data_IF_269886495990
#
_entry.id   IF_269886495990
#
_cell.length_a   1.000
_cell.length_b   1.000
_cell.length_c   1.000
_cell.angle_alpha   90.00
_cell.angle_beta   90.00
_cell.angle_gamma   90.00
#
_symmetry.space_group_name_H-M   'P 1'
#
loop_
_entity.id
_entity.type
_entity.pdbx_description
1 polymer ?
#
# COMPACT_ATOMS: atom_id res chain seq x y z
N UNK A 1 -30.66 35.75 12.39
CA UNK A 1 -30.43 35.06 10.75
C UNK A 1 -29.22 33.61 10.79
N UNK A 2 -29.44 33.23 11.93
CA UNK A 2 -28.13 31.82 11.82
C UNK A 2 -28.21 30.70 11.25
N UNK A 3 -27.95 30.23 9.92
CA UNK A 3 -27.80 29.13 9.45
C UNK A 3 -26.28 28.35 9.71
N UNK A 4 -26.67 27.36 10.38
CA UNK A 4 -25.31 27.12 11.11
C UNK A 4 -25.76 25.38 9.97
N UNK A 5 -24.15 25.62 8.95
CA UNK A 5 -24.44 24.38 8.35
C UNK A 5 -23.87 23.54 9.35
N UNK A 6 -24.33 22.40 9.38
CA UNK A 6 -24.04 20.85 9.39
C UNK A 6 -23.20 20.42 8.36
N UNK A 7 -21.90 20.66 8.15
CA UNK A 7 -20.91 20.11 7.83
C UNK A 7 -20.52 18.78 8.45
N UNK A 8 -21.06 17.47 8.43
CA UNK A 8 -21.40 16.41 8.76
C UNK A 8 -19.85 15.76 7.53
N UNK A 9 -18.82 15.52 8.23
CA UNK A 9 -17.82 14.67 6.94
C UNK A 9 -18.35 13.75 7.41
N UNK A 10 -18.64 12.85 5.99
CA UNK A 10 -18.93 10.91 5.93
C UNK A 10 -17.60 10.74 5.89
N UNK A 11 -17.34 10.39 7.52
CA UNK A 11 -15.97 9.36 7.53
C UNK A 11 -17.39 8.20 7.13
N UNK A 12 -16.64 7.17 5.89
CA UNK A 12 -16.89 5.70 5.39
C UNK A 12 -17.23 5.05 6.72
N UNK A 13 -18.27 4.52 6.92
CA UNK A 13 -18.18 2.65 8.11
C UNK A 13 -17.62 1.91 7.48
N UNK A 14 -16.98 1.88 8.78
CA UNK A 14 -15.73 0.83 8.60
C UNK A 14 -16.52 -0.65 7.85
N UNK A 15 -15.29 -1.40 7.35
CA UNK A 15 -15.91 -2.57 6.91
C UNK A 15 -16.04 -3.65 7.82
N UNK A 16 -16.90 -4.64 7.30
CA UNK A 16 -17.12 -5.49 8.00
C UNK A 16 -15.54 -6.63 8.69
N UNK A 17 -15.51 -6.67 9.92
CA UNK A 17 -14.26 -7.45 10.61
C UNK A 17 -13.00 -6.16 10.39
N UNK A 18 -13.16 -5.31 10.57
CA UNK A 18 -12.07 -4.00 10.35
C UNK A 18 -11.37 -3.81 11.77
N UNK A 19 -12.25 -3.94 13.06
CA UNK A 19 -11.85 -4.07 14.14
C UNK A 19 -10.74 -5.28 14.75
N UNK A 20 -11.35 -6.20 14.36
CA UNK A 20 -10.51 -7.46 14.26
C UNK A 20 -9.05 -7.38 13.83
N UNK A 21 -8.88 -7.35 12.09
CA UNK A 21 -7.91 -6.95 11.44
C UNK A 21 -7.11 -5.67 12.47
N UNK A 22 -8.03 -4.76 13.01
CA UNK A 22 -6.85 -3.49 13.26
C UNK A 22 -6.30 -4.57 14.76
N UNK A 23 -6.87 -5.01 15.44
CA UNK A 23 -6.51 -5.78 17.03
C UNK A 23 -5.09 -6.53 16.16
N UNK A 24 -5.57 -7.47 15.21
CA UNK A 24 -4.01 -8.17 15.10
C UNK A 24 -2.99 -7.47 14.80
N UNK A 25 -3.55 -6.65 13.74
CA UNK A 25 -2.02 -5.77 13.14
C UNK A 25 -1.61 -4.64 14.18
N UNK A 26 -2.08 -4.59 14.98
CA UNK A 26 -1.51 -3.39 16.40
C UNK A 26 -0.91 -4.63 17.15
N UNK A 27 -0.72 -5.67 17.26
CA UNK A 27 0.26 -6.47 17.87
C UNK A 27 1.67 -6.86 17.97
N UNK A 28 2.67 -6.75 19.41
CA UNK A 28 3.69 -6.33 19.10
C UNK A 28 4.62 -7.21 18.13
N UNK A 29 3.78 -8.20 17.85
CA UNK A 29 4.61 -9.45 17.01
C UNK A 29 3.69 -9.79 15.81
N UNK A 30 4.52 -9.74 14.37
CA UNK A 30 3.29 -10.02 13.83
C UNK A 30 2.87 -10.98 13.45
N UNK A 31 1.91 -10.80 13.19
CA UNK A 31 0.56 -11.91 12.76
C UNK A 31 1.04 -12.49 11.22
N UNK A 32 1.21 -13.27 10.62
CA UNK A 32 0.96 -14.03 9.40
C UNK A 32 -0.63 -12.68 8.24
N UNK A 33 0.17 -13.16 6.85
CA UNK A 33 -1.20 -12.17 6.78
C UNK A 33 -2.05 -13.03 6.49
N UNK A 34 -2.35 -14.59 5.92
CA UNK A 34 -3.31 -15.26 5.94
C UNK A 34 -4.08 -15.75 7.13
N UNK A 35 -3.63 -15.07 8.64
CA UNK A 35 -4.27 -15.38 9.34
C UNK A 35 -5.22 -14.22 9.66
N UNK A 36 -4.77 -12.95 9.59
CA UNK A 36 -4.98 -11.28 9.71
C UNK A 36 -6.20 -11.27 8.29
N UNK A 37 -6.06 -11.93 7.39
CA UNK A 37 -7.33 -11.80 6.45
C UNK A 37 -8.29 -12.86 6.76
N UNK A 38 -8.06 -13.77 7.60
CA UNK A 38 -9.30 -15.23 8.03
C UNK A 38 -10.28 -14.03 9.31
N UNK A 39 -9.71 -13.00 9.62
CA UNK A 39 -10.82 -12.36 10.44
C UNK A 39 -12.15 -11.41 10.23
N UNK A 40 -11.89 -11.20 8.48
CA UNK A 40 -12.54 -10.71 7.78
C UNK A 40 -13.07 -11.32 6.51
N UNK A 41 -14.24 -11.23 5.94
CA UNK A 41 -15.13 -11.99 4.82
C UNK A 41 -14.53 -10.73 3.48
N UNK A 42 -14.22 -9.69 3.71
CA UNK A 42 -13.78 -8.43 2.87
C UNK A 42 -12.07 -8.37 3.30
N UNK A 43 -11.45 -9.04 2.99
CA UNK A 43 -10.02 -8.79 3.54
C UNK A 43 -8.97 -7.42 2.52
N UNK A 44 -9.40 -7.08 1.53
CA UNK A 44 -9.06 -5.97 0.73
C UNK A 44 -9.69 -4.57 1.34
N UNK A 45 -11.03 -4.30 1.00
CA UNK A 45 -11.59 -3.20 1.83
C UNK A 45 -11.23 -3.09 3.15
N UNK A 46 -10.97 -4.19 4.40
CA UNK A 46 -10.84 -4.05 5.46
C UNK A 46 -9.15 -3.55 5.64
N UNK A 47 -8.16 -4.52 5.32
CA UNK A 47 -6.53 -3.85 4.63
C UNK A 47 -6.30 -2.52 4.55
N UNK A 48 -7.19 -1.56 3.02
CA UNK A 48 -7.53 -0.74 2.80
C UNK A 48 -7.60 0.47 3.56
N UNK A 49 -8.76 -0.06 4.56
CA UNK A 49 -9.43 0.79 5.50
C UNK A 49 -8.13 1.18 7.02
N UNK A 50 -7.28 0.15 6.92
CA UNK A 50 -6.32 0.10 7.91
C UNK A 50 -5.06 0.70 7.54
N UNK A 51 -5.23 1.25 6.53
CA UNK A 51 -3.86 1.88 6.07
C UNK A 51 -4.61 3.15 6.21
N UNK A 52 -5.53 3.28 5.39
CA UNK A 52 -6.13 4.62 5.63
C UNK A 52 -6.24 5.48 6.74
N UNK A 53 -7.03 5.23 7.76
CA UNK A 53 -7.93 5.56 8.44
C UNK A 53 -6.91 4.81 10.28
N UNK A 54 -6.11 4.10 10.19
CA UNK A 54 -5.21 3.84 11.23
C UNK A 54 -4.04 4.55 11.22
N UNK A 55 -3.81 5.68 12.13
CA UNK A 55 -2.91 6.24 12.50
C UNK A 55 -1.79 5.71 14.24
N UNK A 56 -2.31 4.77 14.74
CA UNK A 56 -1.46 3.96 15.85
C UNK A 56 -2.26 2.77 16.16
N UNK A 57 -0.92 1.96 16.51
CA UNK A 57 0.26 2.23 16.49
C UNK A 57 0.86 2.28 14.83
N UNK A 58 1.90 3.27 14.77
CA UNK A 58 1.97 3.21 13.07
C UNK A 58 3.04 2.50 12.30
N UNK A 59 3.26 0.82 12.87
CA UNK A 59 3.13 -0.38 12.25
C UNK A 59 2.03 -1.31 11.75
N UNK A 60 0.57 -0.81 12.22
CA UNK A 60 -0.56 -1.10 11.46
C UNK A 60 -0.88 -1.16 10.28
N UNK A 61 -0.97 0.19 10.27
CA UNK A 61 -0.99 0.70 8.69
C UNK A 61 -0.02 -0.48 7.51
N UNK A 62 1.29 0.37 8.27
CA UNK A 62 2.37 -1.02 7.25
C UNK A 62 2.28 -2.03 6.72
N UNK A 63 1.75 -2.68 7.98
CA UNK A 63 1.80 -3.93 7.88
C UNK A 63 0.52 -4.69 7.41
N UNK A 64 -0.75 -4.10 7.22
CA UNK A 64 -1.78 -3.70 6.32
C UNK A 64 -1.66 -3.94 4.88
N UNK A 65 -0.62 -2.70 4.68
CA UNK A 65 -0.25 -2.32 3.33
C UNK A 65 0.85 -3.79 2.54
N UNK A 66 1.40 -4.46 3.47
CA UNK A 66 2.60 -5.51 2.94
C UNK A 66 1.64 -6.82 2.89
N UNK A 67 0.38 -7.06 3.81
CA UNK A 67 -0.48 -8.14 3.61
C UNK A 67 -1.12 -7.67 1.95
N UNK A 68 -1.55 -6.30 1.64
CA UNK A 68 -2.42 -6.33 -0.04
C UNK A 68 -1.26 -6.53 -0.69
N UNK A 69 0.41 -5.96 -0.52
CA UNK A 69 1.27 -6.66 -1.39
C UNK A 69 1.62 -7.81 -1.38
N UNK A 70 1.61 -8.99 -0.95
CA UNK A 70 1.28 -10.13 -0.68
C UNK A 70 0.46 -11.00 -0.90
N UNK A 71 -0.90 -10.54 -0.94
CA UNK A 71 -1.73 -11.56 -1.21
C UNK A 71 -3.12 -10.35 -2.30
N UNK A 72 -3.06 -9.56 -2.72
CA UNK A 72 -3.79 -9.04 -3.22
C UNK A 72 -3.37 -8.11 -4.04
N UNK A 73 -2.29 -7.67 -4.62
CA UNK A 73 -2.17 -6.82 -5.30
C UNK A 73 -2.54 -6.52 -6.59
N UNK A 74 -3.41 -7.61 -7.68
CA UNK A 74 -3.62 -7.16 -8.53
C UNK A 74 -5.36 -6.76 -8.17
N UNK A 75 -5.77 -6.75 -6.92
CA UNK A 75 -7.13 -5.96 -7.01
C UNK A 75 -6.90 -4.58 -6.49
N UNK A 76 -5.46 -4.57 -6.02
CA UNK A 76 -5.55 -2.89 -5.92
C UNK A 76 -4.35 -1.89 -6.81
N UNK A 77 -4.18 -2.37 -7.78
CA UNK A 77 -3.68 -1.98 -8.56
C UNK A 77 -3.35 -0.26 -8.45
N UNK A 78 -4.55 -0.04 -9.07
CA UNK A 78 -4.55 1.38 -9.01
C UNK A 78 -4.10 2.38 -7.44
N UNK A 79 -4.02 1.66 -6.28
CA UNK A 79 -3.90 1.98 -5.46
C UNK A 79 -2.34 2.26 -5.49
N UNK A 80 -1.97 1.05 -5.63
CA UNK A 80 -0.24 0.60 -5.33
C UNK A 80 0.27 2.02 -6.80
N UNK A 81 -0.29 2.37 -7.80
CA UNK A 81 0.06 3.54 -8.60
C UNK A 81 -0.26 4.49 -7.78
N UNK A 82 -0.81 4.66 -7.44
CA UNK A 82 -1.27 6.00 -6.31
C UNK A 82 -0.19 6.15 -5.37
N UNK A 83 0.04 5.29 -4.13
CA UNK A 83 1.27 5.33 -3.04
C UNK A 83 2.45 5.18 -3.78
N UNK A 84 2.75 4.75 -5.12
CA UNK A 84 4.10 5.25 -5.50
C UNK A 84 4.21 6.79 -5.96
N UNK A 85 3.33 7.13 -6.77
CA UNK A 85 3.50 8.36 -7.36
C UNK A 85 3.02 9.94 -6.26
N UNK A 86 2.35 9.63 -5.31
CA UNK A 86 2.03 10.70 -4.32
C UNK A 86 3.36 11.04 -3.37
N UNK A 87 3.21 12.16 -3.07
CA UNK A 87 4.68 12.70 -2.62
C UNK A 87 3.89 12.32 -0.62
N UNK A 88 2.64 12.31 -0.44
CA UNK A 88 2.15 12.51 0.61
C UNK A 88 2.06 10.55 1.25
N UNK A 89 2.29 9.59 0.22
CA UNK A 89 2.35 8.47 0.21
C UNK A 89 3.70 7.50 0.64
N UNK A 90 5.15 8.44 0.57
CA UNK A 90 5.87 8.26 0.05
C UNK A 90 6.51 7.36 1.06
N UNK A 91 6.23 6.77 2.21
CA UNK A 91 6.43 5.87 2.96
C UNK A 91 6.10 4.69 2.33
N UNK A 92 4.58 4.27 1.94
CA UNK A 92 4.15 3.41 0.80
C UNK A 92 4.85 3.00 -0.25
N UNK A 93 5.33 4.12 -1.09
CA UNK A 93 5.22 3.72 -2.50
C UNK A 93 6.83 3.24 -1.99
N UNK A 94 7.88 3.93 -1.11
CA UNK A 94 9.02 3.15 -0.90
C UNK A 94 8.78 1.60 -0.54
N UNK A 95 7.80 1.44 0.50
CA UNK A 95 7.92 -0.14 0.57
C UNK A 95 7.24 -1.13 -0.88
N UNK A 96 6.03 -0.34 -1.57
CA UNK A 96 6.03 -0.80 -2.81
C UNK A 96 7.26 -0.95 -3.47
N UNK A 97 7.97 0.26 -4.27
CA UNK A 97 9.35 -0.13 -4.59
C UNK A 97 10.18 -1.20 -3.85
N UNK A 98 10.48 -1.46 -2.61
CA UNK A 98 11.02 -2.90 -1.78
C UNK A 98 10.42 -4.19 -1.75
N UNK A 99 9.34 -4.27 -2.23
CA UNK A 99 8.34 -5.72 -2.28
C UNK A 99 8.20 -6.03 -3.95
N UNK A 100 8.71 -5.21 -4.99
CA UNK A 100 8.60 -5.52 -6.39
C UNK A 100 8.86 -7.18 -6.58
N UNK A 101 9.96 -7.88 -5.72
CA UNK A 101 9.81 -9.61 -6.52
C UNK A 101 8.88 -10.09 -6.01
N UNK A 102 7.78 -9.50 -5.48
CA UNK A 102 6.79 -10.60 -4.38
C UNK A 102 5.50 -10.26 -5.73
N UNK A 103 5.40 -9.00 -6.38
CA UNK A 103 4.09 -8.27 -7.71
C UNK A 103 4.77 -9.57 -8.95
N UNK A 104 3.22 -9.80 -9.07
CA UNK A 104 3.14 -9.73 -10.53
C UNK A 104 4.29 -9.13 -11.48
N UNK A 105 5.10 -9.75 -12.11
CA UNK A 105 6.11 -9.11 -12.73
C UNK A 105 5.33 -7.42 -13.60
N UNK A 106 4.23 -7.72 -14.97
CA UNK A 106 3.79 -6.79 -15.52
C UNK A 106 3.62 -5.65 -14.52
N UNK A 107 2.66 -5.74 -13.12
CA UNK A 107 2.78 -5.10 -12.52
C UNK A 107 4.03 -4.06 -11.42
N UNK A 108 4.64 -5.07 -11.13
CA UNK A 108 6.13 -4.55 -10.82
C UNK A 108 6.58 -3.58 -12.00
N UNK A 109 7.06 -4.07 -13.31
CA UNK A 109 7.86 -3.22 -14.25
C UNK A 109 6.86 -1.72 -14.30
N UNK A 110 5.52 -1.59 -14.29
CA UNK A 110 4.74 -0.90 -14.05
C UNK A 110 4.83 0.29 -13.24
N UNK A 111 4.61 -0.20 -12.11
CA UNK A 111 4.98 0.86 -10.80
C UNK A 111 6.14 1.40 -10.66
N UNK A 112 7.71 0.38 -11.35
CA UNK A 112 8.97 0.77 -11.22
C UNK A 112 8.75 2.04 -12.22
N UNK A 113 8.40 1.74 -13.90
CA UNK A 113 8.08 2.82 -14.72
C UNK A 113 7.69 4.19 -13.98
N UNK A 114 6.71 4.03 -13.56
CA UNK A 114 5.62 5.38 -12.81
C UNK A 114 6.44 6.29 -11.57
N UNK A 115 7.31 5.25 -10.74
CA UNK A 115 8.63 5.63 -9.67
C UNK A 115 9.55 6.34 -10.56
N UNK A 116 10.26 6.31 -11.79
CA UNK A 116 11.10 6.92 -12.08
C UNK A 116 10.68 7.97 -12.82
N UNK A 117 9.30 8.22 -13.26
CA UNK A 117 8.68 9.24 -14.33
C UNK A 117 7.99 10.33 -13.93
N UNK A 118 7.02 9.96 -12.64
CA UNK A 118 6.01 10.56 -12.08
C UNK A 118 6.12 10.37 -10.22
N UNK A 119 7.32 9.47 -9.63
CA UNK A 119 6.96 9.20 -8.52
C UNK A 119 7.95 10.65 -8.17
N UNK A 120 7.64 10.93 -6.43
CA UNK A 120 8.29 11.96 -6.05
C UNK A 120 10.06 11.91 -5.79
N UNK A 121 10.76 10.86 -5.41
CA UNK A 121 11.88 10.52 -5.82
C UNK A 121 12.67 9.49 -6.56
N UNK A 122 12.68 9.80 -8.16
CA UNK A 122 12.68 9.17 -8.67
C UNK A 122 14.62 8.58 -8.82
N UNK A 123 15.39 9.37 -7.77
CA UNK A 123 16.63 8.90 -7.88
C UNK A 123 16.95 7.81 -6.73
N UNK A 124 15.48 8.26 -6.02
CA UNK A 124 15.88 6.85 -4.92
C UNK A 124 14.88 5.62 -5.62
N UNK A 125 14.59 5.83 -6.37
CA UNK A 125 13.60 4.71 -6.93
C UNK A 125 14.85 4.12 -8.03
N UNK A 126 15.73 5.06 -8.63
CA UNK A 126 16.33 4.52 -9.68
C UNK A 126 17.61 3.34 -8.48
N UNK A 127 17.95 4.02 -7.52
CA UNK A 127 18.56 3.28 -6.24
C UNK A 127 18.48 2.11 -6.20
N UNK A 128 16.94 1.86 -6.13
CA UNK A 128 16.30 0.88 -5.49
C UNK A 128 16.35 -0.30 -6.82
N UNK A 129 14.92 0.44 -8.11
CA UNK A 129 15.46 -0.78 -9.07
C UNK A 129 17.02 -1.10 -9.31
N UNK A 130 17.85 -0.63 -8.85
CA UNK A 130 19.37 -0.77 -9.50
C UNK A 130 19.57 -2.28 -8.72
N UNK A 131 19.24 -2.22 -7.35
CA UNK A 131 19.59 -3.76 -6.47
C UNK A 131 17.98 -4.78 -6.87
N UNK A 132 17.07 -4.52 -7.55
CA UNK A 132 16.02 -5.75 -7.68
C UNK A 132 16.55 -6.97 -8.24
N UNK A 133 15.71 -7.90 -7.96
CA UNK A 133 15.91 -9.45 -8.06
C UNK A 133 14.83 -9.23 -9.81
N UNK A 134 14.31 -8.59 -10.22
CA UNK A 134 13.37 -8.67 -11.13
C UNK A 134 14.15 -8.09 -12.03
N UNK A 135 14.20 -8.89 -13.44
CA UNK A 135 15.42 -8.66 -14.56
C UNK A 135 14.49 -6.95 -14.98
N UNK A 136 13.27 -7.62 -15.44
CA UNK A 136 12.81 -6.87 -15.90
C UNK A 136 12.56 -5.32 -15.92
N UNK A 137 12.57 -5.17 -14.32
CA UNK A 137 12.72 -3.93 -13.56
C UNK A 137 13.94 -2.87 -13.66
N UNK A 138 15.03 -3.98 -13.75
CA UNK A 138 16.63 -3.63 -13.73
C UNK A 138 16.45 -3.14 -15.13
N UNK A 139 16.11 -3.56 -16.01
CA UNK A 139 16.35 -3.25 -17.62
C UNK A 139 15.40 -2.28 -17.86
N UNK A 140 14.74 -1.76 -17.43
CA UNK A 140 14.34 -0.38 -17.09
C UNK A 140 15.22 0.85 -17.28
N UNK A 141 16.46 0.74 -16.53
CA UNK A 141 17.24 1.51 -15.73
C UNK A 141 18.28 1.86 -17.35
N UNK A 142 18.39 1.13 -18.22
CA UNK A 142 18.89 1.03 -19.34
C UNK A 142 18.47 1.41 -20.95
N UNK A 143 16.82 1.66 -20.61
CA UNK A 143 16.14 2.36 -21.58
C UNK A 143 16.56 4.08 -21.71
N UNK A 144 16.82 3.62 -23.02
CA UNK A 144 17.25 5.54 -23.41
C UNK A 144 15.83 6.69 -22.78
#
# INVERSE_FOLDING_TARGET
>A
MWMLGIGGALAGAAPQGAEQVIGALSMRHAVPCAEVEALTPVPVPALLYVVEQVARPPWAPMRAAVCLLEGHASEIEAQLQLWVTSPELLGLGRLVLGRLPVLPVPTAVELARRALSEGPEPERARATLARSEVIEVRALLSEP
#
